data_IF_860941623281
#
_entry.id   IF_860941623281
#
_cell.length_a   1.000
_cell.length_b   1.000
_cell.length_c   1.000
_cell.angle_alpha   90.00
_cell.angle_beta   90.00
_cell.angle_gamma   90.00
#
_symmetry.space_group_name_H-M   'P 1'
#
loop_
_entity.id
_entity.type
_entity.pdbx_description
1 polymer ?
#
# COMPACT_ATOMS: atom_id res chain seq x y z
N UNK A 1 -9.74 47.15 -18.25
CA UNK A 1 -11.15 46.03 -17.79
C UNK A 1 -10.20 44.76 -17.72
N UNK A 2 -10.04 44.30 -16.05
CA UNK A 2 -9.28 43.23 -15.74
C UNK A 2 -10.80 41.89 -15.87
N UNK A 3 -10.34 40.87 -16.87
CA UNK A 3 -11.26 39.31 -16.79
C UNK A 3 -11.37 39.30 -15.29
N UNK A 4 -12.63 39.43 -15.05
CA UNK A 4 -12.99 39.01 -13.51
C UNK A 4 -13.05 37.16 -13.99
N UNK A 5 -11.59 36.50 -13.12
CA UNK A 5 -11.42 35.10 -13.55
C UNK A 5 -12.32 35.34 -12.18
N UNK A 6 -13.41 33.76 -12.79
CA UNK A 6 -14.06 33.07 -11.69
C UNK A 6 -13.55 32.28 -10.91
N UNK A 7 -14.44 32.33 -9.31
CA UNK A 7 -13.49 32.08 -8.47
C UNK A 7 -13.27 30.49 -9.07
N UNK A 8 -11.98 29.53 -8.66
CA UNK A 8 -11.88 28.20 -8.81
C UNK A 8 -11.90 27.44 -7.77
N UNK A 9 -12.63 26.56 -7.49
CA UNK A 9 -12.94 25.76 -6.02
C UNK A 9 -12.63 24.07 -6.56
N UNK A 10 -11.96 23.51 -5.80
CA UNK A 10 -11.51 22.57 -5.45
C UNK A 10 -12.51 21.22 -4.70
N UNK A 11 -13.17 20.15 -5.25
CA UNK A 11 -13.86 19.72 -3.76
C UNK A 11 -13.00 17.82 -4.59
N UNK A 12 -12.65 17.29 -3.71
CA UNK A 12 -11.68 16.17 -3.65
C UNK A 12 -12.79 14.66 -2.64
N UNK A 13 -13.09 14.13 -3.42
CA UNK A 13 -13.85 12.93 -2.47
C UNK A 13 -12.90 11.37 -2.73
N UNK A 14 -12.66 10.77 -1.55
CA UNK A 14 -11.56 9.89 -1.15
C UNK A 14 -10.29 9.93 -1.31
N UNK A 15 -9.90 11.19 -1.72
CA UNK A 15 -8.41 10.91 -2.27
C UNK A 15 -7.85 10.68 -0.97
N UNK A 16 -6.85 9.43 -1.69
CA UNK A 16 -5.73 8.75 -0.74
C UNK A 16 -4.06 10.02 -0.81
N UNK A 17 -4.62 11.00 0.13
CA UNK A 17 -3.82 12.12 0.25
C UNK A 17 -2.37 12.16 0.65
N UNK A 18 -2.16 10.87 1.43
CA UNK A 18 -0.54 10.93 1.56
C UNK A 18 -0.62 9.90 1.00
N UNK A 19 -0.88 8.93 0.14
CA UNK A 19 -1.12 7.28 -0.37
C UNK A 19 -1.95 6.16 0.21
N UNK A 20 -1.18 5.35 0.22
CA UNK A 20 -2.21 4.01 1.21
C UNK A 20 -1.16 2.64 1.64
N UNK A 21 -1.03 2.41 2.70
CA UNK A 21 -0.63 1.13 3.04
C UNK A 21 -1.80 -0.43 2.28
N UNK A 22 -2.38 0.27 1.70
CA UNK A 22 -3.41 -0.66 1.21
C UNK A 22 -2.61 -1.15 -0.10
N UNK A 23 -1.73 -0.49 -0.72
CA UNK A 23 -1.35 -0.41 -1.87
C UNK A 23 0.07 -1.36 -1.85
N UNK A 24 0.82 -1.35 -0.82
CA UNK A 24 2.15 -2.75 -0.19
C UNK A 24 1.29 -4.25 0.31
N UNK A 25 -0.22 -3.72 0.67
CA UNK A 25 -0.79 -5.42 0.70
C UNK A 25 -1.36 -5.49 -0.52
N UNK A 26 -1.56 -4.92 -1.18
CA UNK A 26 -2.24 -5.61 -2.94
C UNK A 26 -0.81 -5.99 -3.64
N UNK A 27 0.29 -5.56 -3.41
CA UNK A 27 1.23 -5.95 -4.03
C UNK A 27 1.88 -7.27 -3.71
N UNK A 28 1.34 -7.70 -2.13
CA UNK A 28 1.73 -9.07 -1.82
C UNK A 28 0.54 -10.16 -1.86
N UNK A 29 -0.80 -9.62 -1.68
CA UNK A 29 -1.81 -10.29 -1.53
C UNK A 29 -2.62 -10.25 -2.79
N UNK A 30 -2.36 -9.37 -3.74
CA UNK A 30 -3.51 -9.24 -4.78
C UNK A 30 -4.34 -8.25 -4.32
N UNK A 31 -5.22 -7.94 -5.46
CA UNK A 31 -6.70 -7.17 -5.37
C UNK A 31 -8.12 -8.14 -4.74
N UNK A 32 -8.67 -7.90 -3.84
CA UNK A 32 -9.87 -8.58 -3.55
C UNK A 32 -11.18 -8.11 -4.81
N UNK A 33 -12.07 -9.14 -4.76
CA UNK A 33 -13.19 -9.20 -5.55
C UNK A 33 -13.15 -8.90 -7.11
N UNK A 34 -14.03 -7.85 -7.42
CA UNK A 34 -14.11 -8.07 -8.77
C UNK A 34 -12.80 -6.88 -9.46
N UNK A 35 -12.34 -6.25 -8.47
CA UNK A 35 -10.99 -5.41 -8.82
C UNK A 35 -9.99 -6.31 -9.55
N UNK A 36 -9.85 -7.86 -8.67
CA UNK A 36 -8.77 -8.53 -8.88
C UNK A 36 -8.63 -9.23 -10.35
N UNK A 37 -9.89 -9.06 -11.09
CA UNK A 37 -9.65 -9.74 -11.92
C UNK A 37 -9.16 -8.38 -13.19
N UNK A 38 -8.87 -7.20 -13.05
CA UNK A 38 -8.59 -6.15 -13.72
C UNK A 38 -6.91 -5.79 -13.28
N UNK A 39 -7.20 -5.93 -12.16
CA UNK A 39 -5.15 -5.22 -11.53
C UNK A 39 -5.10 -6.32 -11.12
N UNK A 40 -5.10 -7.76 -10.88
CA UNK A 40 -4.88 -8.87 -10.01
C UNK A 40 -4.85 -9.42 -9.16
N UNK A 41 -5.04 -10.47 -8.94
CA UNK A 41 -5.76 -10.99 -7.75
C UNK A 41 -4.54 -11.86 -6.94
N UNK A 42 -3.42 -11.54 -7.15
CA UNK A 42 -2.18 -12.27 -6.23
C UNK A 42 -1.07 -11.61 -6.99
N UNK A 43 -0.02 -11.35 -5.40
CA UNK A 43 1.45 -10.78 -5.57
C UNK A 43 2.19 -10.90 -7.06
N UNK A 44 2.14 -11.85 -7.51
CA UNK A 44 2.55 -12.16 -9.45
C UNK A 44 1.94 -10.99 -9.62
N UNK A 45 0.67 -10.99 -10.03
CA UNK A 45 0.28 -10.53 -11.33
C UNK A 45 0.02 -9.22 -11.02
N UNK A 46 -0.11 -8.58 -9.66
CA UNK A 46 -0.13 -7.30 -9.10
C UNK A 46 1.52 -6.73 -9.32
N UNK A 47 2.33 -7.37 -8.96
CA UNK A 47 3.88 -7.15 -8.89
C UNK A 47 4.53 -6.97 -10.71
N UNK A 48 3.64 -7.41 -11.41
CA UNK A 48 3.88 -7.38 -12.82
C UNK A 48 3.43 -6.24 -13.11
N UNK A 49 2.26 -5.81 -12.63
CA UNK A 49 1.98 -4.41 -13.34
C UNK A 49 2.03 -2.92 -12.61
N UNK A 50 1.95 -3.08 -11.17
CA UNK A 50 2.46 -2.26 -10.03
C UNK A 50 4.17 -1.46 -10.58
N UNK A 51 4.68 -2.65 -10.54
CA UNK A 51 6.52 -2.22 -10.85
C UNK A 51 6.54 -1.39 -12.22
N UNK A 52 5.83 -1.32 -12.63
CA UNK A 52 6.25 -0.51 -13.92
C UNK A 52 5.56 0.49 -14.52
N UNK A 53 4.03 0.86 -13.91
CA UNK A 53 3.21 1.62 -13.33
C UNK A 53 3.48 2.70 -12.66
N UNK A 54 4.07 4.03 -12.95
CA UNK A 54 3.85 5.34 -12.45
C UNK A 54 3.32 5.62 -11.07
N UNK A 55 1.85 6.32 -11.72
CA UNK A 55 1.13 6.78 -11.01
C UNK A 55 0.19 5.49 -10.39
N UNK A 56 0.64 4.22 -10.20
CA UNK A 56 0.19 3.31 -9.53
C UNK A 56 1.37 3.22 -7.95
N UNK A 57 2.42 3.40 -8.41
CA UNK A 57 3.48 3.44 -7.36
C UNK A 57 3.51 4.50 -6.44
N UNK A 58 2.93 5.60 -6.95
CA UNK A 58 2.51 7.16 -6.55
C UNK A 58 1.54 6.98 -5.73
N UNK A 59 1.07 5.47 -5.60
CA UNK A 59 -0.48 5.17 -4.24
C UNK A 59 0.29 5.13 -3.41
N UNK A 60 1.41 4.13 -3.55
CA UNK A 60 2.22 3.96 -1.67
C UNK A 60 2.07 5.04 -1.21
N UNK A 61 2.48 4.65 0.53
CA UNK A 61 2.65 5.67 1.50
C UNK A 61 3.47 6.61 1.44
N UNK A 62 3.32 7.68 1.38
CA UNK A 62 4.78 9.07 1.44
C UNK A 62 5.53 9.05 2.36
N UNK A 63 6.26 10.06 2.19
CA UNK A 63 6.87 10.43 3.66
C UNK A 63 6.38 11.47 3.90
N UNK A 64 4.75 11.66 4.20
CA UNK A 64 4.15 12.55 5.33
C UNK A 64 2.55 11.47 5.97
N UNK A 65 3.06 10.62 5.37
CA UNK A 65 1.90 9.49 5.43
C UNK A 65 2.14 8.81 6.97
N UNK A 66 0.67 8.91 7.38
CA UNK A 66 0.61 8.73 9.04
C UNK A 66 -0.75 7.63 9.09
N UNK A 67 -0.31 6.91 10.21
CA UNK A 67 -1.23 6.22 10.61
C UNK A 67 -2.49 6.84 11.66
N UNK A 68 -3.43 6.22 11.78
CA UNK A 68 -4.53 7.21 12.74
C UNK A 68 -4.01 7.64 13.80
N UNK A 69 -3.30 6.44 14.58
CA UNK A 69 -2.29 7.40 15.39
C UNK A 69 -1.27 7.27 15.20
N UNK A 70 -1.13 8.84 14.92
CA UNK A 70 0.66 9.71 14.26
C UNK A 70 1.89 9.04 14.60
N UNK A 71 2.25 8.03 13.56
CA UNK A 71 2.92 7.43 13.55
C UNK A 71 3.23 6.91 12.00
N UNK A 72 4.81 6.96 11.60
CA UNK A 72 5.05 7.13 9.91
C UNK A 72 5.36 5.47 9.69
N UNK A 73 5.51 4.62 10.95
CA UNK A 73 6.05 3.15 11.01
C UNK A 73 4.31 1.95 10.73
N UNK A 74 4.16 2.48 9.49
CA UNK A 74 2.76 1.59 9.31
C UNK A 74 3.03 0.28 8.29
N UNK A 75 4.47 -0.03 8.56
CA UNK A 75 4.97 -1.54 8.19
C UNK A 75 5.56 -2.15 9.24
N UNK A 76 4.73 -3.36 10.03
CA UNK A 76 5.40 -4.02 10.96
C UNK A 76 5.13 -5.56 11.11
N UNK A 77 6.10 -6.02 11.74
CA UNK A 77 6.03 -7.49 12.21
C UNK A 77 5.52 -7.53 13.62
N UNK A 78 4.42 -8.85 13.79
CA UNK A 78 4.36 -9.28 15.37
C UNK A 78 5.06 -10.81 15.29
N UNK A 79 6.11 -10.42 15.92
CA UNK A 79 6.53 -11.99 16.20
C UNK A 79 5.79 -12.73 16.88
N UNK A 80 6.27 -14.18 17.07
CA UNK A 80 6.07 -15.18 18.07
C UNK A 80 5.72 -15.06 19.19
N UNK A 81 6.23 -13.95 19.87
CA UNK A 81 6.26 -13.73 21.66
C UNK A 81 5.24 -12.51 21.49
N UNK A 82 4.38 -12.04 20.40
CA UNK A 82 3.56 -11.21 20.62
C UNK A 82 4.10 -10.09 20.42
N UNK A 83 5.69 -9.68 20.38
CA UNK A 83 6.18 -8.65 20.79
C UNK A 83 6.19 -8.02 18.81
N UNK A 84 5.89 -6.66 18.90
CA UNK A 84 5.96 -5.74 17.94
C UNK A 84 7.28 -4.97 17.26
N UNK A 85 7.38 -5.21 15.69
CA UNK A 85 8.67 -4.94 15.48
C UNK A 85 8.17 -4.09 14.05
N UNK A 86 8.80 -2.53 13.96
CA UNK A 86 8.79 -1.62 12.64
C UNK A 86 9.83 -2.38 11.81
N UNK A 87 9.08 -2.91 10.63
CA UNK A 87 10.19 -3.25 9.47
C UNK A 87 10.89 -2.57 8.48
N UNK A 88 10.42 -0.51 8.98
CA UNK A 88 10.93 0.75 8.58
C UNK A 88 11.68 1.27 8.86
N UNK A 89 11.58 1.00 10.47
CA UNK A 89 13.03 1.80 10.96
C UNK A 89 13.75 2.08 11.01
N UNK A 90 14.56 1.89 10.05
CA UNK A 90 15.47 2.37 9.27
C UNK A 90 15.67 3.36 7.96
N UNK A 91 14.28 3.65 7.86
CA UNK A 91 13.54 4.52 6.45
C UNK A 91 12.54 5.68 7.27
N UNK A 92 12.68 6.31 7.77
CA UNK A 92 11.88 7.47 8.46
C UNK A 92 11.43 8.33 7.32
N UNK A 93 10.48 9.02 7.05
CA UNK A 93 10.16 9.80 6.34
C UNK A 93 10.58 9.80 4.35
N UNK A 94 11.12 10.86 4.51
CA UNK A 94 12.03 10.66 2.55
C UNK A 94 12.86 9.62 2.64
N UNK A 95 13.39 9.06 3.90
CA UNK A 95 13.94 7.82 3.21
C UNK A 95 13.04 6.17 2.73
N UNK A 96 11.24 6.78 3.08
CA UNK A 96 11.16 5.63 2.74
C UNK A 96 10.57 5.26 1.41
N UNK A 97 11.33 6.25 -0.02
CA UNK A 97 11.67 5.83 -0.65
C UNK A 97 12.81 4.65 -0.99
N UNK A 98 13.52 4.76 -0.16
CA UNK A 98 14.79 3.80 -0.14
C UNK A 98 14.51 2.82 0.12
N UNK A 99 13.10 2.75 0.89
CA UNK A 99 12.67 1.39 1.72
C UNK A 99 12.18 0.63 0.31
N UNK A 100 11.32 1.24 -0.57
CA UNK A 100 10.87 0.81 -2.15
C UNK A 100 11.95 0.44 -2.97
N UNK A 101 12.69 0.70 -2.85
CA UNK A 101 13.82 0.44 -3.67
C UNK A 101 14.37 -0.95 -3.53
N UNK A 102 14.52 -1.18 -1.71
CA UNK A 102 14.87 -2.00 -1.57
C UNK A 102 13.77 -3.73 -2.28
N UNK A 103 14.84 -4.52 -2.44
CA UNK A 103 14.27 -5.93 -3.31
C UNK A 103 14.76 -7.16 -2.64
N UNK A 104 15.58 -7.11 -2.10
CA UNK A 104 16.26 -7.98 -1.42
C UNK A 104 15.60 -8.49 -0.13
N UNK A 105 14.86 -7.75 0.63
CA UNK A 105 14.46 -8.21 1.83
C UNK A 105 12.99 -9.56 1.73
N UNK A 106 12.77 -10.13 2.44
CA UNK A 106 11.43 -11.24 2.63
C UNK A 106 9.91 -10.11 2.40
N UNK A 107 10.36 -9.13 3.02
CA UNK A 107 9.49 -7.84 3.53
C UNK A 107 9.00 -6.90 2.09
N UNK A 108 10.46 -6.55 1.39
CA UNK A 108 10.17 -5.52 0.48
C UNK A 108 8.94 -5.44 -0.51
N UNK A 109 8.31 -4.33 -1.20
CA UNK A 109 7.36 -4.41 -1.71
C UNK A 109 7.06 -5.00 -2.75
N UNK A 110 8.41 -5.29 -3.42
CA UNK A 110 8.27 -6.30 -4.61
C UNK A 110 9.49 -7.28 -4.48
N UNK A 111 9.94 -8.25 -5.01
CA UNK A 111 10.65 -9.11 -5.33
C UNK A 111 11.47 -9.01 -6.43
N UNK A 112 12.76 -9.37 -6.84
CA UNK A 112 13.43 -9.07 -8.36
C UNK A 112 12.51 -10.39 -9.35
N UNK A 113 12.73 -11.57 -8.44
CA UNK A 113 12.30 -12.64 -9.45
C UNK A 113 10.21 -12.84 -10.03
N UNK A 114 9.95 -11.69 -9.39
CA UNK A 114 8.21 -11.60 -9.70
C UNK A 114 8.37 -10.02 -10.73
N UNK A 115 9.39 -9.30 -10.34
CA UNK A 115 8.79 -8.19 -11.57
C UNK A 115 9.90 -8.54 -12.76
N UNK A 116 10.44 -10.14 -13.20
CA UNK A 116 10.75 -9.99 -14.28
C UNK A 116 10.68 -11.65 -14.21
N UNK A 117 9.44 -11.82 -14.35
CA UNK A 117 9.37 -13.23 -14.62
C UNK A 117 9.78 -13.93 -15.92
N UNK A 118 10.05 -13.00 -17.07
CA UNK A 118 10.82 -13.41 -18.62
C UNK A 118 12.16 -14.25 -18.41
N UNK A 119 12.51 -13.84 -17.27
CA UNK A 119 14.05 -13.52 -17.36
C UNK A 119 14.88 -14.38 -16.38
N UNK A 120 14.85 -15.45 -16.50
CA UNK A 120 16.00 -17.04 -16.14
C UNK A 120 17.60 -16.52 -16.01
N UNK A 121 18.10 -15.29 -16.22
CA UNK A 121 19.69 -14.70 -16.72
C UNK A 121 19.83 -13.58 -16.79
N UNK A 122 20.73 -12.69 -16.46
CA UNK A 122 21.76 -11.70 -16.82
C UNK A 122 21.24 -10.54 -16.37
N UNK A 123 19.82 -10.16 -16.88
CA UNK A 123 19.47 -8.37 -17.23
C UNK A 123 18.47 -7.99 -15.38
N UNK A 124 19.03 -9.13 -14.55
CA UNK A 124 17.94 -8.61 -13.13
C UNK A 124 18.57 -6.91 -13.11
N UNK A 125 19.81 -7.05 -13.24
CA UNK A 125 19.67 -5.54 -12.85
C UNK A 125 19.43 -3.97 -13.17
N UNK A 126 19.58 -4.28 -14.87
CA UNK A 126 18.62 -3.39 -15.61
C UNK A 126 17.49 -2.95 -15.25
N UNK A 127 16.48 -4.18 -14.79
CA UNK A 127 15.04 -4.20 -14.06
C UNK A 127 14.81 -3.63 -13.03
N UNK A 128 15.92 -3.63 -11.83
CA UNK A 128 16.25 -3.15 -11.05
C UNK A 128 16.41 -1.74 -10.43
N UNK A 129 17.33 -1.22 -11.34
CA UNK A 129 17.79 -0.04 -11.78
C UNK A 129 16.54 1.19 -12.40
N UNK A 130 15.83 0.64 -13.41
CA UNK A 130 14.72 0.91 -14.03
C UNK A 130 13.84 0.94 -13.44
N UNK A 131 13.37 0.35 -12.10
CA UNK A 131 12.34 0.31 -10.83
C UNK A 131 13.13 1.47 -9.89
N UNK A 132 14.05 1.49 -9.56
CA UNK A 132 14.69 2.40 -8.55
C UNK A 132 14.80 3.72 -9.58
N UNK A 133 14.95 3.56 -10.78
CA UNK A 133 14.78 5.49 -11.46
C UNK A 133 13.01 5.50 -11.19
N UNK A 134 11.91 4.80 -11.08
CA UNK A 134 10.63 5.05 -11.14
C UNK A 134 10.26 5.66 -9.68
N UNK A 135 10.50 4.64 -8.84
CA UNK A 135 10.93 5.20 -7.41
C UNK A 135 11.52 6.98 -7.35
N UNK A 136 12.50 6.64 -7.58
CA UNK A 136 12.77 8.08 -7.56
C UNK A 136 12.05 9.68 -8.10
N UNK A 137 10.97 9.15 -9.42
CA UNK A 137 10.46 9.74 -9.58
C UNK A 137 9.13 9.81 -8.72
N UNK A 138 8.83 8.87 -8.29
CA UNK A 138 7.56 8.79 -7.24
C UNK A 138 7.96 9.86 -6.10
N UNK A 139 9.31 9.77 -5.54
CA UNK A 139 9.68 10.53 -4.38
C UNK A 139 10.09 12.25 -5.07
N UNK A 140 10.41 12.66 -6.14
CA UNK A 140 10.02 13.96 -6.99
C UNK A 140 8.72 14.14 -7.05
N UNK A 141 7.65 13.61 -7.46
CA UNK A 141 6.32 13.70 -7.46
C UNK A 141 5.76 14.17 -6.04
N UNK A 142 6.22 13.18 -4.77
CA UNK A 142 5.42 13.68 -3.54
C UNK A 142 6.52 14.85 -2.99
N UNK A 143 7.48 15.05 -2.93
CA UNK A 143 8.42 15.95 -2.57
C UNK A 143 7.85 17.10 -2.98
N UNK A 144 6.95 17.52 -4.63
CA UNK A 144 7.06 18.07 -5.12
C UNK A 144 5.81 18.64 -5.04
N UNK A 145 4.93 17.65 -4.59
CA UNK A 145 3.11 18.30 -4.33
C UNK A 145 2.43 18.17 -3.16
N UNK A 146 2.90 16.75 -2.12
CA UNK A 146 2.86 16.59 -0.82
C UNK A 146 2.02 17.72 0.13
N UNK A 147 1.15 17.93 0.68
CA UNK A 147 0.81 19.15 1.44
C UNK A 147 0.71 20.30 1.05
N UNK A 148 0.29 20.42 -0.85
CA UNK A 148 -0.04 21.41 -1.62
C UNK A 148 -1.43 21.40 -1.76
N UNK A 149 -2.10 22.23 -1.53
CA UNK A 149 -3.92 22.37 -2.05
C UNK A 149 -4.09 23.56 -2.72
N UNK A 150 -5.13 23.63 -3.50
CA UNK A 150 -5.40 24.65 -3.49
C UNK A 150 -6.00 25.29 -2.54
N UNK A 151 -6.05 26.90 -2.16
CA UNK A 151 -6.81 27.51 -1.03
C UNK A 151 -8.06 27.52 -0.67
N UNK A 152 -8.70 27.18 -2.09
CA UNK A 152 -10.32 27.13 -1.67
C UNK A 152 -10.84 25.33 -1.79
N UNK A 153 -9.85 24.67 -1.48
CA UNK A 153 -10.33 22.93 -1.55
C UNK A 153 -10.90 22.88 -0.17
N UNK A 154 -11.93 21.43 -0.87
CA UNK A 154 -12.13 20.80 0.21
C UNK A 154 -12.66 19.24 0.06
N UNK A 155 -11.81 18.51 1.19
CA UNK A 155 -11.93 17.36 0.73
C UNK A 155 -12.72 16.43 1.65
N UNK A 156 -13.48 15.23 1.11
CA UNK A 156 -14.71 14.48 1.66
C UNK A 156 -13.92 13.15 1.83
N UNK A 157 -14.03 12.34 2.91
CA UNK A 157 -13.58 11.04 3.16
C UNK A 157 -14.14 10.07 4.01
N UNK A 158 -14.23 9.01 3.65
CA UNK A 158 -15.00 8.14 4.77
C UNK A 158 -14.53 7.67 5.95
N UNK A 159 -15.28 7.46 7.20
CA UNK A 159 -15.19 7.29 8.62
C UNK A 159 -15.45 6.02 8.67
N UNK A 160 -16.26 5.49 7.88
CA UNK A 160 -16.76 4.12 8.45
C UNK A 160 -15.98 2.94 8.87
N UNK A 161 -16.78 2.43 9.62
CA UNK A 161 -15.92 1.58 11.15
C UNK A 161 -15.99 0.00 10.33
N UNK A 162 -17.21 0.01 9.58
CA UNK A 162 -17.32 -1.64 8.73
C UNK A 162 -16.96 -1.73 7.54
N UNK A 163 -15.88 -0.40 6.82
CA UNK A 163 -15.41 -0.51 5.65
C UNK A 163 -13.98 -0.46 6.16
N UNK A 164 -13.02 -1.83 6.95
CA UNK A 164 -11.82 -1.58 6.85
C UNK A 164 -10.72 -1.35 6.40
N UNK A 165 -9.92 -0.56 6.41
CA UNK A 165 -9.35 -0.11 5.50
C UNK A 165 -7.72 -0.30 5.66
N UNK A 166 -6.38 -0.45 5.72
CA UNK A 166 -4.90 -0.77 5.91
C UNK A 166 -4.66 0.23 6.53
N UNK A 167 -4.66 1.05 7.69
CA UNK A 167 -3.86 1.83 8.24
C UNK A 167 -2.14 1.37 8.43
N UNK A 168 -2.43 0.45 8.88
CA UNK A 168 -0.97 -0.20 8.83
C UNK A 168 -1.13 -1.84 8.44
N UNK A 169 0.07 -2.11 7.83
CA UNK A 169 0.03 -3.67 6.92
C UNK A 169 1.18 -4.19 8.34
N UNK A 170 0.13 -5.28 9.15
CA UNK A 170 1.19 -6.11 10.04
C UNK A 170 1.15 -7.67 9.67
N UNK A 171 2.65 -8.13 9.36
CA UNK A 171 2.85 -9.23 9.11
C UNK A 171 2.63 -10.20 10.55
N UNK A 172 1.88 -10.97 10.57
CA UNK A 172 2.01 -11.54 11.79
C UNK A 172 2.98 -13.01 11.96
N UNK A 173 3.66 -13.59 12.81
CA UNK A 173 4.86 -14.69 12.64
C UNK A 173 3.59 -15.59 13.37
N UNK A 174 3.97 -16.91 12.70
CA UNK A 174 3.75 -18.26 13.17
C UNK A 174 4.68 -19.21 12.90
N UNK A 175 5.62 -19.57 13.89
CA UNK A 175 6.40 -21.03 14.02
C UNK A 175 7.32 -20.48 14.85
N UNK A 176 8.58 -20.95 14.27
CA UNK A 176 9.93 -20.99 15.51
C UNK A 176 10.99 -20.10 14.91
N UNK A 177 11.41 -19.72 13.68
CA UNK A 177 12.36 -19.05 13.23
C UNK A 177 12.98 -18.33 14.04
N UNK A 178 14.16 -18.90 13.83
CA UNK A 178 15.66 -18.12 14.89
C UNK A 178 16.24 -16.70 14.14
N UNK A 179 16.84 -16.37 15.04
CA UNK A 179 17.66 -15.15 14.44
C UNK A 179 17.14 -13.74 14.24
N UNK A 180 17.46 -12.67 13.90
CA UNK A 180 17.20 -11.53 13.41
C UNK A 180 16.65 -11.61 12.09
N UNK A 181 15.02 -11.14 12.47
CA UNK A 181 13.68 -10.90 11.37
C UNK A 181 14.22 -10.25 10.24
N UNK A 182 15.24 -9.24 9.99
CA UNK A 182 15.48 -8.53 8.99
C UNK A 182 16.60 -9.54 7.91
N UNK A 183 16.90 -10.78 8.58
CA UNK A 183 18.00 -11.76 7.80
C UNK A 183 17.53 -12.39 7.44
N UNK A 184 15.86 -13.09 7.58
CA UNK A 184 15.32 -14.20 7.14
C UNK A 184 14.74 -14.12 5.59
N UNK A 185 14.62 -15.61 5.06
CA UNK A 185 14.73 -15.62 3.66
C UNK A 185 13.80 -16.52 3.43
N UNK A 186 12.98 -16.22 2.11
CA UNK A 186 11.86 -17.37 1.82
C UNK A 186 11.71 -18.19 1.10
N UNK A 187 11.34 -19.40 1.65
CA UNK A 187 11.97 -20.83 1.48
C UNK A 187 10.79 -21.15 0.22
N UNK A 188 9.40 -20.53 0.73
CA UNK A 188 8.05 -20.80 0.34
C UNK A 188 7.21 -19.24 -0.17
N UNK A 189 6.19 -19.21 -1.26
CA UNK A 189 5.33 -18.20 -0.73
C UNK A 189 4.01 -18.80 -1.84
N UNK A 190 2.77 -17.89 -1.70
CA UNK A 190 1.60 -18.44 -2.48
C UNK A 190 1.73 -17.53 -3.61
N UNK A 191 2.61 -16.40 -3.97
CA UNK A 191 2.45 -15.34 -4.90
C UNK A 191 2.09 -15.59 -5.80
N UNK A 192 2.17 -17.00 -6.61
CA UNK A 192 1.07 -17.82 -7.84
C UNK A 192 -0.05 -18.58 -7.64
N UNK A 193 -0.42 -18.38 -6.74
CA UNK A 193 -1.44 -19.02 -6.40
C UNK A 193 -2.80 -18.27 -6.79
N UNK A 194 -4.09 -18.63 -7.59
CA UNK A 194 -4.81 -18.21 -8.45
C UNK A 194 -6.11 -18.59 -7.72
N UNK A 195 -5.88 -19.23 -7.07
CA UNK A 195 -6.96 -19.74 -6.01
C UNK A 195 -6.49 -18.95 -4.24
N UNK A 196 -7.17 -18.32 -3.69
CA UNK A 196 -6.84 -18.50 -2.39
C UNK A 196 -5.74 -17.78 -1.68
N UNK A 197 -5.12 -17.15 -2.82
CA UNK A 197 -3.30 -16.29 -2.58
C UNK A 197 -3.88 -15.29 -1.45
N UNK A 198 -3.71 -15.74 0.04
CA UNK A 198 -2.71 -14.58 1.60
C UNK A 198 -1.77 -14.16 1.10
N UNK A 199 -0.97 -14.01 0.04
CA UNK A 199 0.08 -13.72 0.63
C UNK A 199 1.55 -14.54 1.58
N UNK A 200 0.91 -15.70 1.58
CA UNK A 200 1.62 -16.17 3.06
C UNK A 200 3.17 -16.52 2.29
N UNK A 201 3.97 -16.32 3.52
CA UNK A 201 5.27 -16.65 3.03
C UNK A 201 6.03 -17.60 4.17
N UNK A 202 6.65 -18.76 3.57
CA UNK A 202 7.38 -19.82 4.42
C UNK A 202 8.78 -18.72 4.85
N UNK A 203 9.03 -18.82 5.79
CA UNK A 203 10.92 -18.09 6.37
C UNK A 203 11.57 -18.91 7.02
N UNK A 204 12.58 -18.66 6.90
CA UNK A 204 13.71 -19.17 7.75
C UNK A 204 14.95 -18.51 7.79
N UNK A 205 15.71 -18.85 8.08
CA UNK A 205 17.41 -18.06 9.16
C UNK A 205 18.02 -18.09 8.11
N UNK A 206 19.09 -17.34 7.52
CA UNK A 206 20.34 -17.48 6.11
C UNK A 206 20.95 -18.51 6.84
N UNK A 207 21.20 -19.42 7.39
CA UNK A 207 21.76 -20.65 7.88
C UNK A 207 20.96 -21.64 7.26
N UNK A 208 19.58 -21.74 7.82
CA UNK A 208 18.57 -23.22 7.89
C UNK A 208 17.91 -22.94 6.40
N UNK A 209 18.02 -21.78 5.80
CA UNK A 209 17.86 -21.57 4.12
C UNK A 209 18.95 -22.61 3.05
N UNK A 210 20.25 -22.70 4.02
CA UNK A 210 21.11 -23.03 2.89
C UNK A 210 20.97 -24.85 3.48
N UNK A 211 20.29 -25.24 4.62
CA UNK A 211 20.26 -26.38 4.89
C UNK A 211 18.74 -27.07 4.23
N UNK A 212 17.86 -25.93 4.11
CA UNK A 212 16.63 -26.30 2.58
C UNK A 212 16.93 -26.52 1.49
N UNK A 213 17.66 -25.61 1.18
CA UNK A 213 17.90 -25.69 -0.04
C UNK A 213 18.77 -27.63 -0.17
N UNK A 214 19.54 -28.07 0.40
CA UNK A 214 20.68 -29.18 0.50
C UNK A 214 19.28 -30.69 0.33
N UNK A 215 18.61 -30.00 1.12
CA UNK A 215 17.77 -30.81 1.79
C UNK A 215 16.55 -31.28 0.29
N UNK A 216 16.07 -30.03 -0.35
CA UNK A 216 15.29 -30.13 -1.42
C UNK A 216 15.67 -30.65 -2.71
N UNK A 217 17.53 -29.93 -2.87
CA UNK A 217 18.25 -30.85 -3.96
C UNK A 217 18.47 -32.70 -3.96
N UNK A 218 18.40 -32.41 -2.84
CA UNK A 218 18.76 -33.92 -1.73
C UNK A 218 17.36 -35.28 -2.47
N UNK A 219 16.10 -34.86 -2.03
CA UNK A 219 14.76 -35.09 -2.57
C UNK A 219 14.30 -35.31 -3.57
N UNK A 220 14.73 -33.95 -4.63
CA UNK A 220 14.10 -34.14 -6.03
C UNK A 220 15.45 -34.86 -6.84
N UNK A 221 16.63 -35.25 -6.38
CA UNK A 221 17.23 -36.13 -6.85
C UNK A 221 16.83 -37.67 -6.82
N UNK A 222 16.08 -37.61 -5.48
CA UNK A 222 15.78 -39.06 -4.71
C UNK A 222 14.35 -39.33 -5.52
N UNK A 223 13.76 -38.44 -5.89
CA UNK A 223 12.18 -38.28 -6.23
C UNK A 223 12.26 -38.62 -7.88
N UNK A 224 13.04 -38.31 -8.64
CA UNK A 224 13.44 -38.81 -9.81
C UNK A 224 13.68 -40.26 -10.00
N UNK A 225 14.49 -40.90 -9.21
CA UNK A 225 14.15 -42.27 -9.12
C UNK A 225 13.21 -43.01 -8.85
N UNK A 226 12.64 -42.51 -8.17
CA UNK A 226 11.29 -43.17 -6.99
C UNK A 226 9.86 -42.68 -7.23
N UNK A 227 9.78 -41.95 -8.03
CA UNK A 227 8.17 -41.52 -8.88
C UNK A 227 7.51 -40.84 -7.33
N UNK A 228 7.55 -40.05 -6.84
CA UNK A 228 6.97 -39.46 -5.68
C UNK A 228 7.28 -37.99 -5.54
N UNK A 229 6.95 -37.10 -5.62
CA UNK A 229 6.76 -35.75 -5.04
C UNK A 229 6.41 -35.76 -3.09
N UNK A 230 6.88 -35.63 -2.27
CA UNK A 230 6.69 -35.14 -0.98
C UNK A 230 8.16 -34.97 -0.81
N UNK A 231 8.53 -33.76 -0.24
CA UNK A 231 9.47 -32.89 0.63
C UNK A 231 8.55 -33.19 1.83
N UNK A 232 8.58 -33.88 2.86
CA UNK A 232 8.35 -34.16 3.97
C UNK A 232 9.23 -34.06 5.03
N UNK A 233 10.14 -33.59 4.91
CA UNK A 233 11.48 -33.30 6.07
C UNK A 233 10.66 -31.71 6.74
N UNK A 234 10.63 -32.22 8.26
CA UNK A 234 10.46 -31.08 9.02
C UNK A 234 11.90 -30.01 9.25
N UNK A 235 11.28 -29.41 8.35
CA UNK A 235 12.77 -28.39 8.92
C UNK A 235 12.51 -27.84 10.11
N UNK A 236 13.33 -27.76 11.14
CA UNK A 236 13.00 -27.10 12.54
C UNK A 236 13.44 -25.70 11.84
N UNK A 237 12.85 -25.05 12.68
CA UNK A 237 13.00 -23.31 12.23
C UNK A 237 11.87 -22.78 11.56
N UNK A 238 11.19 -23.03 10.68
CA UNK A 238 10.53 -22.61 9.37
C UNK A 238 9.08 -21.86 10.40
N UNK A 239 9.08 -20.80 10.03
CA UNK A 239 7.85 -19.81 10.02
C UNK A 239 6.90 -19.47 8.97
N UNK A 240 6.12 -19.25 9.45
CA UNK A 240 4.39 -19.05 8.08
C UNK A 240 4.37 -17.61 8.73
N UNK A 241 4.52 -16.47 7.60
CA UNK A 241 4.39 -15.20 8.02
C UNK A 241 2.98 -14.57 7.18
N UNK A 242 2.04 -13.93 7.78
CA UNK A 242 0.90 -13.28 7.30
C UNK A 242 0.61 -12.41 7.40
N UNK A 243 -0.12 -11.11 6.20
CA UNK A 243 -0.12 -10.14 6.65
C UNK A 243 -1.74 -10.23 7.50
N UNK A 244 -2.05 -9.43 8.49
CA UNK A 244 -3.52 -9.04 9.35
C UNK A 244 -4.01 -8.37 8.24
N UNK A 245 -5.68 -8.85 8.47
CA UNK A 245 -6.72 -8.23 7.96
C UNK A 245 -6.47 -6.92 8.29
N UNK A 246 -7.30 -6.27 7.71
CA UNK A 246 -7.49 -4.34 7.75
C UNK A 246 -8.45 -4.35 9.28
N UNK A 247 -8.31 -3.29 9.53
CA UNK A 247 -9.22 -2.61 11.18
C UNK A 247 -9.61 -1.39 11.12
N UNK A 248 -9.06 -0.65 10.37
CA UNK A 248 -9.05 1.21 10.68
C UNK A 248 -10.30 1.13 9.55
N UNK A 249 -11.38 2.33 10.20
CA UNK A 249 -12.41 2.58 9.62
C UNK A 249 -12.07 3.60 8.87
N UNK A 250 -12.89 3.16 7.28
CA UNK A 250 -12.35 4.33 5.50
C UNK A 250 -13.23 3.90 4.85
N UNK A 251 -12.91 3.63 3.54
CA UNK A 251 -13.63 3.23 2.59
C UNK A 251 -13.32 2.21 1.76
N UNK A 252 -12.91 0.74 2.63
CA UNK A 252 -11.94 -0.11 2.02
C UNK A 252 -10.73 -0.19 1.44
N UNK A 253 -10.06 1.13 0.97
CA UNK A 253 -9.06 1.48 0.31
C UNK A 253 -7.87 2.23 1.49
N UNK A 254 -8.56 3.78 1.35
CA UNK A 254 -7.65 4.40 2.05
C UNK A 254 -8.50 4.25 3.54
N UNK A 255 -7.76 4.70 4.52
CA UNK A 255 -8.13 5.07 5.87
C UNK A 255 -8.43 6.22 6.42
N UNK A 256 -9.33 6.18 7.25
CA UNK A 256 -9.70 7.80 7.73
C UNK A 256 -8.91 8.59 8.22
N UNK A 257 -7.43 8.02 7.78
CA UNK A 257 -6.22 9.05 8.46
C UNK A 257 -5.48 9.73 7.19
N UNK A 258 -5.64 8.68 6.01
CA UNK A 258 -5.04 9.48 4.91
C UNK A 258 -5.85 10.10 3.91
N UNK A 259 -7.12 10.01 4.63
CA UNK A 259 -8.21 10.93 3.84
C UNK A 259 -8.15 12.44 3.77
N UNK A 260 -7.45 12.88 5.35
CA UNK A 260 -7.45 14.14 5.43
C UNK A 260 -5.73 14.28 5.52
N UNK A 261 -5.50 15.75 5.72
CA UNK A 261 -4.34 15.87 5.59
C UNK A 261 -3.50 17.35 6.94
N UNK A 262 -2.15 16.69 7.39
CA UNK A 262 -1.94 17.93 8.83
C UNK A 262 -2.48 19.50 8.26
N UNK A 263 -1.96 20.33 7.24
CA UNK A 263 -3.17 21.05 7.42
C UNK A 263 -4.47 21.58 7.31
N UNK A 264 -5.14 20.46 7.27
CA UNK A 264 -6.46 20.31 7.76
C UNK A 264 -6.80 20.86 9.44
N UNK A 265 -5.40 20.20 9.95
CA UNK A 265 -5.30 20.21 11.71
C UNK A 265 -5.12 21.34 11.98
N UNK A 266 -4.22 22.46 11.01
CA UNK A 266 -3.99 23.98 11.22
C UNK A 266 -5.00 24.82 10.65
N UNK A 267 -6.44 24.32 10.26
CA UNK A 267 -7.47 24.94 9.55
C UNK A 267 -6.96 25.66 8.40
N UNK A 268 -6.46 25.41 7.33
CA UNK A 268 -5.90 26.09 6.27
C UNK A 268 -6.73 25.22 5.47
N UNK A 269 -7.18 23.74 5.17
CA UNK A 269 -7.74 22.95 4.60
C UNK A 269 -9.35 22.77 5.03
N UNK A 270 -10.01 22.85 4.48
CA UNK A 270 -11.72 21.80 4.97
C UNK A 270 -11.47 20.66 4.79
N UNK A 271 -11.65 19.95 5.96
CA UNK A 271 -11.87 18.33 5.23
C UNK A 271 -13.10 17.30 6.18
N UNK A 272 -13.88 17.32 5.59
CA UNK A 272 -15.39 16.24 6.11
C UNK A 272 -15.09 14.94 6.12
N UNK A 273 -15.29 14.10 7.18
CA UNK A 273 -15.33 12.85 7.26
C UNK A 273 -16.94 12.41 7.50
N UNK A 274 -17.02 11.40 6.09
CA UNK A 274 -18.51 11.20 5.99
C UNK A 274 -19.05 9.43 6.53
N UNK A 275 -20.04 8.97 7.04
CA UNK A 275 -20.51 7.54 7.31
C UNK A 275 -20.99 7.12 6.08
N UNK A 276 -20.10 7.19 5.19
CA UNK A 276 -20.32 5.87 3.98
C UNK A 276 -20.80 4.72 3.73
N UNK A 277 -21.94 4.66 3.18
CA UNK A 277 -22.25 3.17 2.90
C UNK A 277 -21.44 1.94 1.64
N UNK A 278 -21.15 3.56 0.73
CA UNK A 278 -20.18 2.90 -0.62
C UNK A 278 -19.07 2.91 -0.08
N UNK A 279 -18.27 1.57 -0.64
CA UNK A 279 -16.83 1.88 -0.84
C UNK A 279 -15.99 2.92 -1.48
N UNK A 280 -14.89 2.79 -1.61
CA UNK A 280 -13.80 4.00 -2.23
C UNK A 280 -14.33 3.77 -3.81
N UNK A 281 -14.45 2.55 -4.06
CA UNK A 281 -15.12 3.33 -5.72
C UNK A 281 -16.03 3.59 -6.31
N UNK A 282 -17.28 3.35 -5.10
CA UNK A 282 -18.45 4.20 -5.48
C UNK A 282 -18.88 5.24 -4.75
N UNK A 283 -17.45 5.58 -4.07
CA UNK A 283 -17.71 6.68 -2.90
C UNK A 283 -18.45 8.10 -3.43
N UNK A 284 -19.02 8.34 -4.78
CA UNK A 284 -19.57 9.58 -5.37
C UNK A 284 -20.43 9.09 -5.61
N UNK A 285 -21.14 8.08 -5.19
CA UNK A 285 -22.45 7.53 -6.15
C UNK A 285 -22.86 7.38 -4.08
N UNK A 286 -22.62 7.25 -3.16
CA UNK A 286 -22.85 7.83 -1.81
C UNK A 286 -23.85 8.83 -1.62
N UNK A 287 -25.09 8.38 -1.13
CA UNK A 287 -26.29 9.55 -1.05
C UNK A 287 -25.77 10.88 -0.19
N UNK A 288 -24.81 10.51 0.72
CA UNK A 288 -24.44 11.23 1.81
C UNK A 288 -23.14 12.42 1.33
N UNK A 289 -22.32 11.42 0.04
CA UNK A 289 -21.78 11.91 -0.17
C UNK A 289 -21.61 13.20 -1.16
N UNK A 290 -22.62 13.04 -2.46
CA UNK A 290 -23.47 13.52 -3.31
C UNK A 290 -24.19 14.60 -2.84
N UNK A 291 -24.78 14.31 -1.52
CA UNK A 291 -26.06 15.97 -0.81
C UNK A 291 -24.82 16.30 -0.86
N UNK A 292 -24.18 16.35 0.02
CA UNK A 292 -22.77 17.58 0.74
C UNK A 292 -21.87 18.11 0.01
N UNK A 293 -21.69 17.60 -1.36
CA UNK A 293 -20.98 17.96 -2.44
C UNK A 293 -21.84 19.04 -2.68
N UNK A 294 -23.32 18.71 -3.10
CA UNK A 294 -24.33 19.78 -3.80
C UNK A 294 -24.67 20.82 -2.84
N UNK A 295 -24.47 20.33 -1.64
CA UNK A 295 -24.72 21.40 -0.64
C UNK A 295 -23.37 22.99 -0.49
N UNK A 296 -22.49 21.91 -0.63
CA UNK A 296 -20.93 23.05 -0.44
C UNK A 296 -20.86 24.03 -1.97
N UNK A 297 -21.42 23.26 -3.18
CA UNK A 297 -21.01 23.64 -4.74
C UNK A 297 -22.64 24.63 -3.95
N UNK A 298 -23.71 24.83 -3.68
CA UNK A 298 -24.64 25.70 -3.66
C UNK A 298 -24.17 26.61 -3.06
N UNK A 299 -23.29 26.44 -1.80
CA UNK A 299 -23.30 27.58 -0.73
C UNK A 299 -22.35 28.48 -1.35
N UNK A 300 -21.21 28.01 -2.16
CA UNK A 300 -20.00 28.59 -2.70
C UNK A 300 -20.37 29.27 -4.33
N UNK A 301 -21.58 29.07 -4.96
CA UNK A 301 -22.37 29.65 -6.19
C UNK A 301 -23.25 30.94 -5.11
N UNK A 302 -23.18 31.08 -3.89
CA UNK A 302 -24.24 31.80 -3.47
C UNK A 302 -23.03 33.08 -3.12
N UNK A 303 -21.91 32.61 -2.22
CA UNK A 303 -21.02 33.39 -1.70
C UNK A 303 -20.26 34.19 -3.24
N UNK A 304 -20.44 33.64 -4.21
CA UNK A 304 -19.72 34.36 -5.66
C UNK A 304 -20.70 35.10 -5.77
N UNK A 305 -21.53 35.01 -5.86
CA UNK A 305 -22.69 35.80 -6.73
C UNK A 305 -22.68 36.98 -5.66
N UNK A 306 -23.04 36.98 -3.89
CA UNK A 306 -23.36 37.84 -3.46
C UNK A 306 -21.78 39.01 -3.23
N UNK A 307 -20.57 38.29 -3.62
CA UNK A 307 -19.90 39.26 -3.61
C UNK A 307 -19.13 40.13 -5.19
N UNK A 308 -19.78 39.79 -6.35
CA UNK A 308 -20.16 40.28 -7.60
C UNK A 308 -20.93 41.44 -7.41
N UNK A 309 -22.18 40.95 -6.78
CA UNK A 309 -23.22 42.19 -6.26
C UNK A 309 -23.24 43.45 -5.16
N UNK A 310 -21.71 43.04 -4.28
CA UNK A 310 -21.21 44.24 -3.67
C UNK A 310 -20.14 45.23 -4.41
N UNK A 311 -19.66 44.72 -5.04
CA UNK A 311 -18.30 45.22 -6.15
C UNK A 311 -19.25 46.43 -6.94
N UNK A 312 -20.69 46.71 -7.02
CA UNK A 312 -21.05 47.65 -8.02
C UNK A 312 -21.62 48.89 -7.18
N UNK A 313 -20.86 49.29 -6.33
CA UNK A 313 -21.34 50.55 -5.69
C UNK A 313 -19.96 51.29 -6.22
#
# INVERSE_FOLDING_TARGET
>A
MGALIAPVFMIHGAMPTNGAATAYRNAHCGYDGGVGFVLGKNAAEVSAMLAFCQGGLELLANHLYQTIQPDYKWLKLVDRHKKEHSLIDAYPREKIYDFYKTTSQWYSLFSLKIMSPENDSFDVDSYRDEYEKRVDKVADFWLFTAGKFHSDTVLFYSVNADMPSYDVCVWGERGKCSGDYIEWEIISNDNHKWFFAAGNKEVVNKEEEKNYQAIKKASLRSSYWAGRESITGKIPGISLIELSPPWAGGDGTVHKGAGRDANSESGSLISIGLQTEEGHQAFFLDHQVSKEITSRIQEIMQETYKSKCQVVV
#
